data_IF_269411505967
#
_entry.id   IF_269411505967
#
_cell.length_a   1.000
_cell.length_b   1.000
_cell.length_c   1.000
_cell.angle_alpha   90.00
_cell.angle_beta   90.00
_cell.angle_gamma   90.00
#
_symmetry.space_group_name_H-M   'P 1'
#
loop_
_entity.id
_entity.type
_entity.pdbx_description
1 polymer ?
#
# COMPACT_ATOMS: atom_id res chain seq x y z
N UNK A 1 20.77 3.54 -1.63
CA UNK A 1 20.91 3.04 -2.69
C UNK A 1 22.24 3.50 -3.84
N UNK A 2 22.01 2.87 -4.54
CA UNK A 2 23.50 2.87 -5.71
C UNK A 2 23.08 2.86 -7.31
N UNK A 3 24.00 3.42 -8.03
CA UNK A 3 23.56 2.90 -9.76
C UNK A 3 23.75 1.68 -9.84
N UNK A 4 24.01 0.51 -9.56
CA UNK A 4 24.20 -0.69 -10.23
C UNK A 4 22.72 -1.17 -9.10
N UNK A 5 22.45 -0.91 -8.19
CA UNK A 5 21.35 -1.31 -7.37
C UNK A 5 20.00 -0.91 -8.40
N UNK A 6 20.25 0.30 -9.10
CA UNK A 6 19.24 1.11 -9.90
C UNK A 6 18.99 0.04 -11.33
N UNK A 7 19.96 0.10 -11.72
CA UNK A 7 20.42 -0.85 -12.86
C UNK A 7 19.42 -2.27 -12.91
N UNK A 8 19.35 -2.59 -11.85
CA UNK A 8 19.17 -3.97 -11.50
C UNK A 8 17.55 -3.85 -11.71
N UNK A 9 17.16 -2.72 -10.74
CA UNK A 9 15.71 -2.31 -10.89
C UNK A 9 15.17 -2.14 -11.92
N UNK A 10 15.60 -1.57 -12.61
CA UNK A 10 15.10 -1.21 -14.39
C UNK A 10 15.02 -2.51 -15.08
N UNK A 11 16.41 -3.41 -14.60
CA UNK A 11 16.18 -5.16 -15.43
C UNK A 11 15.40 -6.20 -14.90
N UNK A 12 14.95 -5.66 -13.78
CA UNK A 12 13.83 -6.31 -13.27
C UNK A 12 11.84 -6.06 -13.36
N UNK A 13 12.01 -5.08 -13.60
CA UNK A 13 10.87 -4.27 -14.16
C UNK A 13 10.06 -3.39 -13.10
N UNK A 14 9.15 -2.89 -13.92
CA UNK A 14 7.71 -2.80 -12.51
C UNK A 14 6.84 -3.70 -11.70
N UNK A 15 7.06 -3.64 -10.33
CA UNK A 15 6.12 -4.25 -9.57
C UNK A 15 5.56 -4.39 -7.92
N UNK A 16 5.86 -4.96 -7.43
CA UNK A 16 5.35 -4.80 -5.87
C UNK A 16 6.34 -3.28 -5.28
N UNK A 17 7.63 -3.20 -5.58
CA UNK A 17 8.52 -2.05 -4.88
C UNK A 17 9.00 -1.50 -5.95
N UNK A 18 8.64 -1.71 -7.14
CA UNK A 18 9.58 -0.29 -7.90
C UNK A 18 8.21 0.15 -9.12
N UNK A 19 7.95 1.00 -9.18
CA UNK A 19 7.38 1.96 -9.85
C UNK A 19 8.07 2.83 -11.16
N UNK A 20 7.64 2.99 -12.18
CA UNK A 20 8.33 3.33 -13.76
C UNK A 20 8.00 4.93 -14.01
N UNK A 21 8.21 6.01 -13.70
CA UNK A 21 7.72 7.10 -14.18
C UNK A 21 8.65 8.07 -14.99
N UNK A 22 8.35 8.19 -16.82
CA UNK A 22 8.88 8.93 -17.22
C UNK A 22 9.04 9.96 -17.27
N UNK A 23 8.32 10.48 -16.20
CA UNK A 23 8.71 12.10 -15.86
C UNK A 23 7.89 12.48 -14.81
N UNK A 24 7.93 13.47 -13.87
CA UNK A 24 6.81 14.19 -12.61
C UNK A 24 5.91 14.59 -13.70
N UNK A 25 4.40 13.90 -12.77
CA UNK A 25 3.19 14.05 -13.67
C UNK A 25 2.44 15.62 -12.77
N UNK A 26 1.67 14.86 -11.80
CA UNK A 26 1.20 15.64 -10.80
C UNK A 26 1.34 15.45 -9.56
N UNK A 27 1.30 16.28 -8.52
CA UNK A 27 1.51 15.71 -6.99
C UNK A 27 0.61 14.82 -6.60
N UNK A 28 -0.42 14.80 -6.69
CA UNK A 28 -1.52 14.03 -6.66
C UNK A 28 -1.40 12.50 -7.39
N UNK A 29 -0.88 12.23 -8.52
CA UNK A 29 -0.15 10.55 -9.01
C UNK A 29 0.82 10.59 -8.56
N UNK A 30 1.78 11.02 -7.87
CA UNK A 30 3.01 10.55 -7.40
C UNK A 30 2.56 10.25 -5.82
N UNK A 31 2.11 11.43 -4.97
CA UNK A 31 1.47 11.27 -3.96
C UNK A 31 0.53 9.64 -3.88
N UNK A 32 -0.24 9.08 -4.66
CA UNK A 32 -0.83 8.03 -4.50
C UNK A 32 0.43 6.54 -4.63
N UNK A 33 1.52 7.12 -5.30
CA UNK A 33 2.29 6.47 -5.30
C UNK A 33 3.31 6.19 -4.04
N UNK A 34 3.66 7.06 -3.54
CA UNK A 34 4.32 7.23 -2.61
C UNK A 34 3.53 6.70 -1.20
N UNK A 35 2.17 7.38 -1.04
CA UNK A 35 1.50 6.93 0.18
C UNK A 35 1.23 5.13 -0.19
N UNK A 36 1.04 4.40 -1.40
CA UNK A 36 1.09 2.95 -1.56
C UNK A 36 2.05 2.42 -0.91
N UNK A 37 3.46 3.07 -1.95
CA UNK A 37 4.86 2.11 -0.89
C UNK A 37 4.81 2.54 0.65
N UNK A 38 4.36 3.36 0.89
CA UNK A 38 4.44 3.80 2.58
C UNK A 38 3.15 3.09 3.10
N UNK A 39 2.64 2.53 2.83
CA UNK A 39 0.96 2.04 3.44
C UNK A 39 1.80 0.65 3.42
N UNK A 40 2.69 -0.04 2.24
CA UNK A 40 2.48 -1.51 2.57
C UNK A 40 3.94 -1.81 2.84
N UNK A 41 4.88 -2.08 2.06
CA UNK A 41 6.65 -2.52 2.19
C UNK A 41 7.44 -1.59 1.54
N UNK A 42 6.95 -0.18 1.54
CA UNK A 42 7.97 0.28 0.86
C UNK A 42 8.67 0.16 -0.37
N UNK A 43 9.54 0.62 -1.26
CA UNK A 43 9.36 0.63 -2.75
C UNK A 43 10.65 1.64 -3.24
N UNK A 44 10.65 1.63 -4.45
CA UNK A 44 10.86 3.01 -5.35
C UNK A 44 10.39 3.26 -6.34
N UNK A 45 10.03 4.39 -6.28
CA UNK A 45 9.89 4.96 -7.72
C UNK A 45 11.46 5.57 -8.63
N UNK A 46 10.96 5.27 -9.82
CA UNK A 46 12.35 5.73 -11.06
C UNK A 46 11.91 6.45 -12.09
N UNK A 47 12.05 8.04 -11.67
CA UNK A 47 11.67 9.08 -12.25
C UNK A 47 12.45 9.61 -13.54
N UNK A 48 12.25 9.13 -14.92
CA UNK A 48 13.50 9.50 -16.08
C UNK A 48 13.11 7.65 -16.54
N UNK A 49 12.14 6.93 -16.49
CA UNK A 49 12.80 5.48 -17.06
C UNK A 49 10.96 5.07 -17.18
N UNK A 50 10.91 4.58 -18.69
CA UNK A 50 9.48 4.41 -19.09
C UNK A 50 9.17 2.63 -19.12
N UNK A 51 7.82 2.34 -18.70
CA UNK A 51 7.64 1.27 -18.59
C UNK A 51 8.34 -0.21 -19.75
N UNK A 52 8.65 0.54 -20.86
CA UNK A 52 9.29 -0.15 -21.98
C UNK A 52 11.25 -0.58 -21.29
N UNK A 53 11.69 0.23 -20.30
CA UNK A 53 12.50 0.59 -19.55
C UNK A 53 13.62 1.54 -20.37
N UNK A 54 13.10 2.25 -21.17
CA UNK A 54 13.64 3.23 -22.33
C UNK A 54 13.94 4.39 -21.03
N UNK A 55 15.11 4.56 -21.07
CA UNK A 55 15.98 6.04 -20.19
C UNK A 55 15.86 7.27 -20.98
N UNK A 56 14.30 7.90 -20.49
CA UNK A 56 14.15 9.12 -20.80
C UNK A 56 15.09 10.47 -19.56
N UNK A 57 15.50 10.23 -19.25
CA UNK A 57 15.92 11.09 -17.64
C UNK A 57 14.87 12.02 -17.42
N UNK A 58 15.65 12.98 -16.20
CA UNK A 58 15.24 13.96 -15.93
C UNK A 58 15.48 15.14 -16.37
N UNK A 59 14.91 16.56 -16.62
CA UNK A 59 15.26 17.62 -16.93
C UNK A 59 15.93 18.13 -16.06
N UNK A 60 15.99 18.32 -14.33
CA UNK A 60 16.71 19.07 -13.26
C UNK A 60 16.54 18.34 -12.42
N UNK A 61 17.40 17.84 -11.70
CA UNK A 61 17.54 17.17 -10.44
C UNK A 61 16.86 18.25 -9.17
N UNK A 62 17.38 19.51 -9.27
CA UNK A 62 16.48 19.87 -8.00
C UNK A 62 15.57 20.20 -8.13
N UNK A 63 14.83 20.62 -9.26
CA UNK A 63 13.21 20.74 -9.37
C UNK A 63 12.44 19.43 -9.04
N UNK A 64 13.15 18.56 -9.79
CA UNK A 64 12.12 17.38 -9.18
C UNK A 64 12.24 17.19 -7.81
N UNK A 65 13.75 17.31 -7.34
CA UNK A 65 14.12 17.05 -5.74
C UNK A 65 12.39 18.03 -5.15
N UNK A 66 12.70 19.00 -4.90
CA UNK A 66 11.70 19.88 -4.69
C UNK A 66 10.50 19.26 -4.79
N UNK A 67 9.91 18.91 -6.03
CA UNK A 67 8.59 18.31 -5.96
C UNK A 67 8.14 17.15 -5.48
N UNK A 68 9.29 16.12 -5.48
CA UNK A 68 8.59 15.17 -4.66
C UNK A 68 8.88 15.21 -2.91
N UNK A 69 9.76 16.23 -2.65
CA UNK A 69 10.13 16.69 -0.98
C UNK A 69 8.32 17.50 -0.75
N UNK A 70 8.05 18.46 -1.78
CA UNK A 70 6.16 18.62 -1.48
C UNK A 70 5.58 17.95 -1.80
N UNK A 71 5.33 17.03 -2.35
CA UNK A 71 4.04 16.26 -2.28
C UNK A 71 4.20 15.25 -1.65
N UNK A 72 5.26 14.54 -1.06
CA UNK A 72 5.73 14.25 0.09
C UNK A 72 5.00 14.52 1.69
N UNK A 73 5.21 15.99 1.72
CA UNK A 73 5.36 17.02 3.00
C UNK A 73 3.45 16.98 2.92
N UNK A 74 3.36 18.00 1.65
CA UNK A 74 2.33 18.60 1.27
C UNK A 74 0.78 17.73 0.89
N UNK A 75 1.09 16.75 0.00
CA UNK A 75 -0.31 16.13 -0.31
C UNK A 75 0.05 14.53 0.29
N UNK A 76 0.52 14.24 1.12
CA UNK A 76 0.31 12.98 1.73
C UNK A 76 0.33 13.37 3.42
N UNK A 77 -0.37 12.94 4.15
CA UNK A 77 -1.30 13.08 5.23
C UNK A 77 -1.09 11.34 6.05
N UNK A 78 -0.60 11.39 7.42
CA UNK A 78 0.73 11.94 7.69
C UNK A 78 1.77 12.67 6.74
N UNK A 79 2.71 13.22 6.73
CA UNK A 79 3.42 13.36 6.25
C UNK A 79 4.48 12.62 5.65
N UNK A 80 5.13 12.06 4.26
CA UNK A 80 6.04 10.65 4.14
C UNK A 80 7.42 11.16 3.87
N UNK A 81 8.37 10.46 4.47
CA UNK A 81 9.78 10.56 4.50
C UNK A 81 10.31 9.91 2.92
N UNK A 82 11.13 10.38 2.26
CA UNK A 82 11.31 9.72 0.91
C UNK A 82 13.18 9.98 0.50
N UNK A 83 13.98 9.08 0.23
CA UNK A 83 14.87 9.42 0.18
C UNK A 83 15.35 9.33 -1.45
N UNK A 84 15.98 10.62 -1.61
CA UNK A 84 16.23 10.85 -3.06
C UNK A 84 17.47 10.69 -3.80
N UNK A 85 18.18 10.02 -4.94
CA UNK A 85 19.43 10.04 -5.51
C UNK A 85 19.25 9.85 -6.60
N UNK A 86 20.27 10.27 -7.94
CA UNK A 86 20.20 10.70 -8.80
C UNK A 86 21.61 9.79 -9.27
N UNK A 87 21.62 9.35 -10.55
CA UNK A 87 22.76 8.63 -11.33
C UNK A 87 22.16 8.79 -12.71
N UNK A 88 23.35 8.90 -13.31
CA UNK A 88 23.37 9.30 -14.54
C UNK A 88 23.74 7.42 -15.32
N UNK A 89 22.77 7.69 -16.18
CA UNK A 89 22.59 6.62 -17.07
C UNK A 89 22.14 6.72 -18.62
N UNK A 90 23.40 6.43 -19.40
CA UNK A 90 23.42 6.47 -20.74
C UNK A 90 23.15 8.01 -20.88
N UNK A 91 23.95 8.67 -20.10
CA UNK A 91 24.35 10.34 -20.31
C UNK A 91 23.01 11.14 -20.14
N UNK A 92 21.71 10.25 -19.46
CA UNK A 92 21.09 10.52 -18.65
C UNK A 92 20.66 10.37 -17.69
N UNK A 93 20.16 11.83 -16.49
CA UNK A 93 19.65 11.34 -15.23
C UNK A 93 18.53 10.85 -14.61
N UNK A 94 18.63 9.69 -14.00
CA UNK A 94 17.89 8.96 -13.05
C UNK A 94 17.39 9.02 -12.20
N UNK A 95 16.29 9.51 -11.40
CA UNK A 95 16.04 9.56 -10.30
C UNK A 95 15.58 8.80 -9.53
N UNK A 96 16.24 8.09 -8.58
CA UNK A 96 15.51 7.01 -7.75
C UNK A 96 15.13 7.97 -6.64
N UNK A 97 13.72 7.94 -6.21
CA UNK A 97 12.60 8.05 -4.72
C UNK A 97 12.73 6.90 -4.04
N UNK A 98 12.85 6.58 -3.01
CA UNK A 98 13.38 5.67 -1.82
C UNK A 98 12.42 5.71 -1.08
N UNK A 99 11.12 5.25 -0.76
CA UNK A 99 10.03 4.98 0.24
C UNK A 99 10.24 4.14 1.16
N UNK A 100 10.55 4.34 2.28
CA UNK A 100 11.00 3.31 3.23
C UNK A 100 9.20 2.61 3.52
N UNK A 101 8.73 1.39 3.96
CA UNK A 101 7.62 1.04 5.18
C UNK A 101 7.70 2.02 6.00
N UNK A 102 6.14 2.65 5.90
CA UNK A 102 6.05 3.69 7.10
C UNK A 102 5.48 2.84 8.78
N UNK A 103 6.12 3.42 9.69
CA UNK A 103 5.83 3.10 11.36
C UNK A 103 4.40 4.11 11.97
N UNK A 104 4.15 4.74 10.69
CA UNK A 104 2.99 5.93 10.95
C UNK A 104 1.55 5.58 10.09
N UNK A 105 1.16 4.39 9.72
CA UNK A 105 0.30 4.16 9.09
C UNK A 105 -1.02 4.75 9.69
N UNK A 106 -2.50 4.17 8.54
CA UNK A 106 -2.06 4.93 7.09
C UNK A 106 -1.86 6.58 6.98
N UNK A 107 -1.31 6.21 5.97
CA UNK A 107 -0.87 7.54 4.98
C UNK A 107 -2.22 7.76 3.94
N UNK A 108 -3.25 8.83 3.75
CA UNK A 108 -3.61 9.49 2.65
C UNK A 108 -3.08 10.52 2.03
N UNK A 109 -4.01 10.60 0.86
CA UNK A 109 -4.01 11.98 0.27
C UNK A 109 -4.52 12.77 1.50
N UNK A 110 -4.12 14.09 1.39
CA UNK A 110 -4.30 15.33 2.24
C UNK A 110 -5.47 15.81 1.86
N UNK A 111 -6.27 15.67 2.70
CA UNK A 111 -7.72 16.50 2.61
C UNK A 111 -8.06 17.63 3.68
N UNK A 112 -6.89 17.76 4.71
CA UNK A 112 -7.20 19.03 5.14
C UNK A 112 -7.92 18.64 6.59
N UNK A 113 -8.48 17.55 6.55
CA UNK A 113 -9.13 16.89 7.56
C UNK A 113 -8.56 16.72 9.30
N UNK A 114 -8.73 16.92 10.52
CA UNK A 114 -7.88 17.09 11.67
C UNK A 114 -8.22 15.36 11.82
N UNK A 115 -8.70 14.57 11.42
CA UNK A 115 -8.94 12.94 11.79
C UNK A 115 -9.23 11.56 10.11
N UNK A 116 -9.22 10.83 10.58
CA UNK A 116 -8.99 10.39 9.15
C UNK A 116 -10.65 9.83 9.12
N UNK A 117 -11.44 10.13 8.36
CA UNK A 117 -12.75 9.70 7.73
C UNK A 117 -12.67 8.11 6.97
N UNK A 118 -12.81 7.06 7.28
CA UNK A 118 -13.08 5.86 6.45
C UNK A 118 -13.92 6.14 5.23
N UNK A 119 -14.59 6.99 5.39
CA UNK A 119 -15.94 7.38 3.53
C UNK A 119 -15.38 8.07 3.14
N UNK A 120 -13.90 9.07 3.34
CA UNK A 120 -13.92 9.76 2.27
C UNK A 120 -12.52 9.45 2.03
N UNK A 121 -11.28 9.21 3.14
CA UNK A 121 -9.99 9.32 3.05
C UNK A 121 -9.61 8.37 2.03
N UNK A 122 -8.83 9.45 0.64
CA UNK A 122 -8.39 8.50 0.06
C UNK A 122 -6.97 7.65 0.34
N UNK A 123 -7.11 6.38 0.76
CA UNK A 123 -5.67 5.24 1.15
C UNK A 123 -4.96 4.79 0.02
N UNK A 124 -4.26 4.64 -0.32
CA UNK A 124 -3.54 3.40 -1.00
C UNK A 124 -2.71 2.49 -0.85
N UNK A 125 -2.53 1.77 -1.50
CA UNK A 125 -1.77 0.41 -0.79
C UNK A 125 -1.50 -0.22 -2.74
N UNK A 126 -0.10 -1.12 -2.29
CA UNK A 126 0.36 -1.85 -3.60
C UNK A 126 0.10 -2.73 -3.21
N UNK A 127 -0.52 -2.93 -5.02
CA UNK A 127 -0.94 -4.36 -5.06
C UNK A 127 -0.34 -4.72 -6.54
N UNK A 128 0.75 -5.66 -6.46
CA UNK A 128 1.33 -6.37 -7.46
C UNK A 128 2.42 -4.79 -7.92
N UNK A 129 1.83 -4.42 -9.67
CA UNK A 129 2.66 -3.36 -9.96
C UNK A 129 1.71 -2.05 -9.63
N UNK A 130 0.37 -1.68 -9.25
CA UNK A 130 -0.61 -0.75 -9.15
C UNK A 130 -0.75 -0.36 -7.72
N UNK A 131 -0.91 1.23 -7.74
CA UNK A 131 -1.35 1.79 -6.50
C UNK A 131 -2.79 1.61 -6.57
N UNK A 132 -3.56 0.43 -6.05
CA UNK A 132 -5.12 0.50 -5.57
C UNK A 132 -5.40 1.31 -4.28
N UNK A 133 -6.86 1.46 -4.42
CA UNK A 133 -7.42 2.56 -3.56
C UNK A 133 -7.54 1.43 -2.41
N UNK A 134 -7.28 1.47 -1.01
CA UNK A 134 -7.84 0.52 0.31
C UNK A 134 -9.15 0.81 0.57
N UNK A 135 -9.89 -0.59 0.83
CA UNK A 135 -11.30 -0.91 1.59
C UNK A 135 -10.80 -0.63 2.99
N UNK A 136 -12.28 -0.02 3.17
CA UNK A 136 -12.42 0.09 4.89
C UNK A 136 -11.46 -0.79 5.89
N UNK A 137 -11.80 -2.48 5.56
CA UNK A 137 -10.91 -3.34 6.12
C UNK A 137 -9.31 -3.16 6.27
N UNK A 138 -9.20 -2.65 4.74
CA UNK A 138 -7.64 -2.42 5.23
C UNK A 138 -7.38 -1.22 5.62
N UNK A 139 -8.00 -0.22 5.83
CA UNK A 139 -7.76 0.95 6.05
C UNK A 139 -7.60 0.82 7.66
N UNK A 140 -8.55 -0.10 8.36
CA UNK A 140 -8.39 -0.20 9.77
C UNK A 140 -7.50 -1.48 10.22
N UNK A 141 -6.82 -2.12 9.16
CA UNK A 141 -5.25 -2.97 9.75
C UNK A 141 -4.22 -2.12 10.11
N UNK A 142 -4.31 -1.09 8.58
CA UNK A 142 -3.34 -0.25 8.78
C UNK A 142 -3.51 0.73 10.04
N UNK A 143 -4.08 0.72 10.91
CA UNK A 143 -4.53 1.89 11.62
C UNK A 143 -4.09 1.00 13.08
N UNK A 144 -3.86 -0.21 13.01
CA UNK A 144 -3.57 -1.31 13.95
C UNK A 144 -2.45 -1.94 13.80
N UNK A 145 -1.24 -1.98 13.09
CA UNK A 145 -0.27 -2.44 12.95
C UNK A 145 0.84 -1.84 13.74
N UNK A 146 0.57 -0.35 14.38
CA UNK A 146 1.22 0.32 15.40
C UNK A 146 1.02 0.09 16.80
N UNK A 147 0.11 -0.56 16.56
CA UNK A 147 -0.48 -1.40 18.18
C UNK A 147 -0.15 -2.51 17.98
N UNK A 148 1.68 -3.20 18.18
CA UNK A 148 2.19 -4.41 18.62
C UNK A 148 1.60 -4.54 19.75
N UNK A 149 0.26 -4.81 20.23
CA UNK A 149 -0.74 -5.29 21.50
C UNK A 149 -1.02 -6.82 20.78
N UNK A 150 0.09 -7.60 21.06
CA UNK A 150 0.01 -9.23 21.27
C UNK A 150 -1.54 -9.36 21.82
N UNK A 151 -2.37 -10.03 20.72
CA UNK A 151 -3.66 -10.56 21.38
C UNK A 151 -3.27 -11.57 22.02
N UNK A 152 -2.95 -11.44 23.29
CA UNK A 152 -3.27 -12.82 24.52
C UNK A 152 -4.44 -12.75 25.01
N UNK A 153 -4.79 -13.80 24.68
CA UNK A 153 -6.12 -14.88 24.50
C UNK A 153 -6.79 -14.68 23.54
N UNK A 154 -6.97 -14.89 22.76
CA UNK A 154 -7.85 -15.10 21.26
C UNK A 154 -9.13 -16.70 22.18
N UNK A 155 -10.29 -15.94 22.39
CA UNK A 155 -11.10 -17.38 22.40
C UNK A 155 -12.23 -17.36 21.06
N UNK A 156 -12.51 -18.72 20.72
CA UNK A 156 -12.90 -18.65 18.88
C UNK A 156 -14.28 -18.85 19.44
N UNK A 157 -15.09 -17.73 18.84
CA UNK A 157 -16.17 -17.81 19.41
C UNK A 157 -17.11 -18.76 17.76
N UNK A 158 -18.47 -18.21 18.14
CA UNK A 158 -19.22 -19.24 17.12
C UNK A 158 -18.97 -18.38 15.69
N UNK A 159 -18.89 -17.46 15.74
CA UNK A 159 -18.64 -16.45 14.21
C UNK A 159 -17.19 -16.93 13.42
N UNK A 160 -16.31 -17.05 14.69
CA UNK A 160 -14.97 -17.91 14.35
C UNK A 160 -14.53 -18.96 13.81
N UNK A 161 -15.98 -19.97 14.47
CA UNK A 161 -15.64 -21.66 13.60
C UNK A 161 -15.88 -21.05 12.42
N UNK A 162 -17.32 -20.78 12.07
CA UNK A 162 -17.83 -20.96 10.60
C UNK A 162 -16.76 -20.10 9.50
N UNK A 163 -16.31 -19.15 10.17
CA UNK A 163 -15.44 -18.85 9.26
C UNK A 163 -14.46 -20.00 8.81
N UNK A 164 -13.51 -20.65 9.68
CA UNK A 164 -12.85 -21.87 9.40
C UNK A 164 -13.46 -22.67 8.56
N UNK A 165 -14.62 -23.16 9.35
CA UNK A 165 -15.48 -24.01 8.79
C UNK A 165 -15.47 -24.08 7.11
N UNK A 166 -15.80 -22.96 6.77
CA UNK A 166 -15.87 -22.48 5.28
C UNK A 166 -14.48 -22.08 4.54
N UNK A 167 -13.92 -22.01 5.10
CA UNK A 167 -12.02 -22.14 4.42
C UNK A 167 -11.79 -23.59 4.40
N UNK A 168 -12.23 -24.70 5.23
CA UNK A 168 -11.75 -25.61 4.86
C UNK A 168 -12.64 -26.22 3.52
N UNK A 169 -13.19 -25.62 3.12
CA UNK A 169 -14.37 -25.72 1.93
C UNK A 169 -13.71 -25.25 0.92
N UNK A 170 -12.86 -23.99 0.95
CA UNK A 170 -13.25 -22.78 0.51
C UNK A 170 -12.12 -22.07 0.29
N UNK A 171 -11.04 -21.79 -0.73
CA UNK A 171 -9.80 -21.07 -0.33
C UNK A 171 -9.97 -19.69 0.17
N UNK A 172 -11.08 -19.08 0.21
CA UNK A 172 -11.32 -17.22 0.37
C UNK A 172 -12.41 -17.44 0.73
N UNK A 173 -12.45 -16.33 1.67
CA UNK A 173 -13.56 -16.02 1.97
C UNK A 173 -13.61 -13.89 2.41
N UNK A 174 -15.04 -13.68 1.36
CA UNK A 174 -15.06 -12.43 1.49
C UNK A 174 -16.25 -11.45 2.71
N UNK A 175 -16.28 -10.46 3.48
CA UNK A 175 -17.11 -9.87 4.27
C UNK A 175 -18.57 -9.84 3.46
N UNK A 176 -18.84 -10.01 2.57
CA UNK A 176 -20.34 -10.72 1.93
C UNK A 176 -20.66 -12.08 1.93
N UNK A 177 -19.69 -12.77 1.74
CA UNK A 177 -20.44 -14.33 2.34
C UNK A 177 -20.42 -14.66 3.90
N UNK A 178 -18.93 -14.00 4.40
CA UNK A 178 -19.30 -14.21 6.08
C UNK A 178 -20.33 -13.87 6.64
N UNK A 179 -21.53 -12.72 5.74
CA UNK A 179 -22.40 -11.72 6.49
C UNK A 179 -23.40 -12.97 6.02
N UNK A 180 -23.39 -13.46 5.10
CA UNK A 180 -24.39 -14.56 4.95
C UNK A 180 -25.06 -15.34 5.31
N UNK A 181 -23.30 -16.67 5.66
CA UNK A 181 -23.13 -17.60 5.85
C UNK A 181 -23.55 -17.81 7.27
N UNK A 182 -23.14 -16.53 8.50
CA UNK A 182 -23.58 -16.43 9.75
C UNK A 182 -24.51 -15.43 10.18
N UNK A 183 -25.55 -15.18 9.04
CA UNK A 183 -26.57 -14.41 9.34
C UNK A 183 -26.06 -12.99 10.17
N UNK A 184 -25.47 -12.23 10.19
CA UNK A 184 -24.48 -11.36 10.80
C UNK A 184 -24.05 -9.87 10.07
N UNK A 185 -24.80 -8.88 10.20
CA UNK A 185 -24.50 -7.46 9.45
C UNK A 185 -23.24 -7.50 8.48
N UNK A 186 -22.35 -7.28 7.77
CA UNK A 186 -21.70 -6.64 7.02
C UNK A 186 -20.42 -6.27 8.36
N UNK A 187 -21.13 -5.07 9.05
CA UNK A 187 -20.25 -4.52 10.07
C UNK A 187 -19.27 -5.63 11.24
N UNK A 188 -20.31 -6.73 11.10
CA UNK A 188 -19.77 -7.68 12.78
C UNK A 188 -19.24 -8.73 11.42
N UNK A 189 -19.26 -9.21 10.46
CA UNK A 189 -18.19 -10.04 9.39
C UNK A 189 -17.36 -9.34 9.12
N UNK A 190 -17.16 -8.07 9.12
CA UNK A 190 -15.78 -7.50 8.67
C UNK A 190 -14.95 -7.07 9.88
N UNK A 191 -15.69 -6.80 11.00
CA UNK A 191 -14.88 -6.77 12.72
C UNK A 191 -14.81 -8.24 12.95
N UNK A 192 -15.09 -9.56 12.52
CA UNK A 192 -14.83 -10.45 12.72
C UNK A 192 -13.30 -10.87 11.83
N UNK A 193 -13.86 -11.10 10.88
CA UNK A 193 -12.61 -11.13 9.78
C UNK A 193 -11.22 -10.31 10.36
N UNK A 194 -11.35 -8.77 10.43
CA UNK A 194 -10.21 -8.24 10.93
C UNK A 194 -9.67 -8.44 11.64
N UNK A 195 -9.91 -8.70 12.99
CA UNK A 195 -9.91 -9.98 13.94
C UNK A 195 -8.77 -10.74 13.89
N UNK A 196 -9.94 -11.79 12.83
CA UNK A 196 -8.82 -12.47 13.01
C UNK A 196 -7.37 -12.62 12.19
N UNK A 197 -7.24 -11.74 11.24
CA UNK A 197 -6.40 -10.88 10.57
C UNK A 197 -5.01 -10.81 11.27
N UNK A 198 -5.97 -9.61 12.38
CA UNK A 198 -5.04 -9.23 13.88
C UNK A 198 -4.19 -10.13 14.29
N UNK A 199 -4.92 -11.50 14.55
CA UNK A 199 -4.53 -12.44 15.60
C UNK A 199 -3.77 -13.48 14.80
N UNK A 200 -3.26 -13.51 13.39
CA UNK A 200 -2.65 -13.92 12.23
C UNK A 200 -3.05 -15.34 12.48
N UNK A 201 -4.56 -15.24 12.07
CA UNK A 201 -4.89 -16.57 11.96
C UNK A 201 -5.74 -16.67 9.98
N UNK A 202 -5.86 -15.40 9.67
CA UNK A 202 -6.22 -15.16 8.44
C UNK A 202 -5.17 -13.95 7.92
N UNK A 203 -4.90 -14.12 6.12
CA UNK A 203 -4.62 -13.34 5.57
C UNK A 203 -5.40 -12.41 4.79
N UNK A 204 -5.20 -10.91 4.82
CA UNK A 204 -6.29 -9.74 3.76
C UNK A 204 -5.41 -9.96 2.76
N UNK A 205 -6.41 -10.20 1.70
CA UNK A 205 -5.42 -10.06 0.03
C UNK A 205 -6.86 -8.71 -0.25
N UNK A 206 -5.77 -7.53 -1.55
CA UNK A 206 -6.46 -7.01 -2.17
C UNK A 206 -6.09 -7.38 -3.58
N UNK A 207 -7.60 -6.93 -4.52
CA UNK A 207 -7.61 -7.32 -5.59
C UNK A 207 -7.34 -5.78 -6.60
N UNK A 208 -7.29 -6.10 -7.88
CA UNK A 208 -6.85 -5.09 -8.53
C UNK A 208 -8.17 -4.03 -8.46
N UNK A 209 -9.35 -4.77 -8.24
CA UNK A 209 -10.20 -3.77 -8.41
C UNK A 209 -10.40 -3.32 -6.62
N UNK A 210 -9.92 -3.62 -6.06
CA UNK A 210 -10.02 -3.20 -4.51
C UNK A 210 -10.89 -3.70 -3.31
N UNK A 211 -11.28 -4.77 -4.28
CA UNK A 211 -12.22 -5.48 -2.95
C UNK A 211 -10.44 -6.44 -2.45
N UNK A 212 -11.51 -6.77 -1.29
CA UNK A 212 -10.72 -7.87 -0.56
C UNK A 212 -11.46 -9.15 -0.50
N UNK A 213 -10.86 -10.06 0.06
CA UNK A 213 -10.90 -11.07 0.22
C UNK A 213 -9.89 -11.73 1.26
N UNK A 214 -10.13 -13.01 1.89
CA UNK A 214 -9.63 -13.30 2.88
C UNK A 214 -8.76 -15.00 3.12
N UNK A 215 -7.86 -15.49 3.41
CA UNK A 215 -7.53 -16.88 3.13
C UNK A 215 -6.89 -17.54 4.77
N UNK A 216 -7.16 -18.57 4.88
CA UNK A 216 -6.43 -19.34 6.03
C UNK A 216 -4.90 -19.18 6.18
N UNK A 217 -3.97 -18.61 7.01
CA UNK A 217 -2.62 -18.82 6.80
C UNK A 217 -2.19 -19.94 6.49
N UNK A 218 -2.85 -21.17 7.05
CA UNK A 218 -2.11 -22.14 6.54
C UNK A 218 -2.94 -22.90 5.90
#
# INVERSE_FOLDING_TARGET
MNRKKVLELIEMGEGLHVEYKQRFSTHEKIAKSIIAFANTSGGVILIGVDDDKSIYGIASEKSDTELVNETAVKYCAPPVVCNIYSYEIENKEVMAVEIPESGNKPHRIQDYKSSLDLNTAQVYVRVNDKSVFASKEMIKLLQTEQSKKSLVNYSVGKNEKIVFEYLEKNEKISVKELSKIANISDRRASRTLIKLVRANLLLIHVKDNGENYFTSVV
#
